data_IF_520347508950
#
_entry.id   IF_520347508950
#
_cell.length_a   1.000
_cell.length_b   1.000
_cell.length_c   1.000
_cell.angle_alpha   90.00
_cell.angle_beta   90.00
_cell.angle_gamma   90.00
#
_symmetry.space_group_name_H-M   'P 1'
#
loop_
_entity.id
_entity.type
_entity.pdbx_description
1 polymer ?
#
# COMPACT_ATOMS: atom_id res chain seq x y z
N UNK A 1 37.52 -14.24 -19.69
CA UNK A 1 38.44 -12.93 -19.74
C UNK A 1 38.07 -12.35 -20.74
N UNK A 2 38.37 -10.83 -21.42
CA UNK A 2 37.37 -9.81 -21.82
C UNK A 2 37.89 -10.11 -23.20
N UNK A 3 36.43 -10.25 -24.27
CA UNK A 3 36.99 -10.01 -25.57
C UNK A 3 37.43 -8.70 -26.15
N UNK A 4 38.72 -8.70 -26.27
CA UNK A 4 38.94 -7.22 -27.00
C UNK A 4 38.56 -6.77 -27.99
N UNK A 5 38.07 -7.68 -29.20
CA UNK A 5 37.24 -7.19 -30.13
C UNK A 5 36.28 -6.50 -30.10
N UNK A 6 35.26 -7.74 -29.01
CA UNK A 6 33.94 -7.24 -29.04
C UNK A 6 33.75 -6.15 -28.55
N UNK A 7 34.38 -5.08 -27.97
CA UNK A 7 34.59 -4.04 -26.99
C UNK A 7 33.55 -2.16 -27.68
N UNK A 8 33.57 -2.76 -29.01
CA UNK A 8 32.73 -1.72 -29.89
C UNK A 8 31.93 -2.33 -30.66
N UNK A 9 31.43 -3.66 -30.72
CA UNK A 9 31.10 -4.30 -31.47
C UNK A 9 29.12 -4.14 -31.17
N UNK A 10 28.71 -3.64 -30.04
CA UNK A 10 27.44 -3.29 -29.58
C UNK A 10 27.13 -1.86 -30.60
N UNK A 11 25.88 -2.26 -31.07
CA UNK A 11 25.26 -0.78 -31.15
C UNK A 11 24.01 -0.94 -30.13
N UNK A 12 23.46 0.81 -29.69
CA UNK A 12 22.42 0.39 -28.62
C UNK A 12 21.55 1.70 -29.23
N UNK A 13 20.36 1.96 -28.87
CA UNK A 13 19.35 2.61 -29.29
C UNK A 13 18.94 3.41 -27.89
N UNK A 14 18.15 4.41 -27.96
CA UNK A 14 17.82 4.90 -27.11
C UNK A 14 15.70 5.34 -27.60
N UNK A 15 15.35 5.94 -26.96
CA UNK A 15 13.68 6.31 -27.54
C UNK A 15 13.55 7.75 -28.26
N UNK A 16 14.45 8.26 -28.72
CA UNK A 16 14.59 9.48 -29.81
C UNK A 16 14.94 8.79 -30.88
N UNK A 17 15.67 7.38 -30.92
CA UNK A 17 16.19 7.12 -32.30
C UNK A 17 15.36 6.14 -32.69
N UNK A 18 13.85 5.96 -32.52
CA UNK A 18 13.11 4.87 -32.98
C UNK A 18 11.66 5.88 -32.77
N UNK A 19 10.52 5.04 -33.47
CA UNK A 19 9.43 5.54 -34.13
C UNK A 19 8.59 4.60 -33.99
N UNK A 20 6.93 4.22 -33.12
CA UNK A 20 6.31 3.16 -33.48
C UNK A 20 5.56 3.19 -35.04
N UNK A 21 5.58 2.23 -35.55
CA UNK A 21 4.54 1.62 -37.32
C UNK A 21 3.09 1.71 -36.77
N UNK A 22 2.59 2.71 -37.27
CA UNK A 22 0.74 2.13 -37.11
C UNK A 22 0.16 0.97 -37.85
N UNK A 23 -0.38 0.52 -37.23
CA UNK A 23 -0.70 -0.79 -37.78
C UNK A 23 -2.81 -0.68 -38.05
N UNK A 24 -3.17 -1.48 -38.53
CA UNK A 24 -4.58 -1.82 -38.33
C UNK A 24 -5.46 -1.95 -36.56
N UNK A 25 -5.89 -1.55 -36.62
CA UNK A 25 -7.08 -1.49 -34.99
C UNK A 25 -8.03 -1.89 -35.00
N UNK A 26 -8.94 -2.95 -34.99
CA UNK A 26 -10.34 -3.08 -34.13
C UNK A 26 -10.42 -2.44 -33.01
N UNK A 27 -9.80 -1.76 -32.28
CA UNK A 27 -10.45 -1.45 -30.40
C UNK A 27 -10.27 0.56 -30.99
N UNK A 28 -10.68 0.93 -30.26
CA UNK A 28 -10.43 2.41 -30.16
C UNK A 28 -10.14 2.67 -28.84
N UNK A 29 -9.40 3.88 -28.38
CA UNK A 29 -8.51 4.03 -27.24
C UNK A 29 -9.49 4.28 -26.18
N UNK A 30 -10.83 4.43 -25.68
CA UNK A 30 -11.27 4.06 -24.07
C UNK A 30 -10.94 2.88 -23.98
N UNK A 31 -11.32 1.74 -24.58
CA UNK A 31 -11.36 0.83 -24.66
C UNK A 31 -10.29 -0.56 -24.43
N UNK A 32 -8.95 0.37 -24.51
CA UNK A 32 -7.71 0.02 -24.78
C UNK A 32 -7.48 -0.47 -22.86
N UNK A 33 -7.37 -1.70 -22.66
CA UNK A 33 -6.65 -2.12 -21.19
C UNK A 33 -5.51 -1.45 -21.11
N UNK A 34 -4.88 -0.92 -20.14
CA UNK A 34 -3.41 -0.57 -19.88
C UNK A 34 -3.30 -1.49 -18.52
N UNK A 35 -3.70 -2.24 -17.76
CA UNK A 35 -3.49 -3.25 -17.14
C UNK A 35 -2.19 -3.79 -17.02
N UNK A 36 -1.16 -3.85 -16.25
CA UNK A 36 0.03 -4.77 -16.29
C UNK A 36 0.34 -5.39 -14.79
N UNK A 37 1.70 -5.91 -15.10
CA UNK A 37 2.17 -6.30 -13.75
C UNK A 37 3.15 -5.59 -13.30
N UNK A 38 3.23 -5.28 -12.16
CA UNK A 38 4.57 -4.48 -11.39
C UNK A 38 5.72 -5.98 -10.91
N UNK A 39 4.82 -7.05 -10.24
CA UNK A 39 5.90 -8.11 -9.85
C UNK A 39 4.60 -9.30 -10.14
N UNK A 40 5.25 -10.62 -9.95
CA UNK A 40 4.09 -11.69 -9.88
C UNK A 40 2.93 -11.55 -9.31
N UNK A 41 3.04 -10.92 -8.09
CA UNK A 41 2.00 -11.35 -7.35
C UNK A 41 1.09 -9.43 -7.61
N UNK A 42 1.63 -8.69 -7.83
CA UNK A 42 1.05 -7.44 -8.18
C UNK A 42 0.67 -7.02 -9.76
N UNK A 43 -0.48 -6.56 -9.32
CA UNK A 43 -0.99 -6.27 -10.92
C UNK A 43 -1.50 -4.60 -10.58
N UNK A 44 -1.01 -4.01 -11.47
CA UNK A 44 -1.25 -2.60 -12.00
C UNK A 44 -2.59 -2.31 -12.52
N UNK A 45 -3.53 -0.78 -12.44
CA UNK A 45 -4.39 -0.71 -13.36
C UNK A 45 -3.61 0.43 -14.62
N UNK A 46 -2.86 0.97 -14.33
CA UNK A 46 -1.95 1.55 -15.27
C UNK A 46 -0.58 1.56 -14.81
N UNK A 47 0.34 1.29 -16.02
CA UNK A 47 1.75 1.07 -15.80
C UNK A 47 2.71 2.12 -15.58
N UNK A 48 1.87 2.47 -14.47
CA UNK A 48 3.15 3.79 -13.90
C UNK A 48 3.45 3.25 -12.39
N UNK A 49 4.64 3.51 -12.17
CA UNK A 49 5.68 3.24 -10.52
C UNK A 49 6.40 4.66 -10.55
N UNK A 50 6.44 4.94 -9.49
CA UNK A 50 7.26 6.23 -9.02
C UNK A 50 8.22 5.66 -8.67
N UNK A 51 9.65 6.51 -8.91
CA UNK A 51 10.78 6.60 -8.48
C UNK A 51 10.91 6.47 -7.01
N UNK A 52 11.83 5.64 -6.39
CA UNK A 52 12.21 5.74 -4.96
C UNK A 52 13.16 6.75 -4.65
N UNK A 53 12.64 8.31 -4.50
CA UNK A 53 13.37 9.56 -4.58
C UNK A 53 12.47 10.35 -3.54
N UNK A 54 13.29 10.68 -2.34
CA UNK A 54 12.57 11.63 -1.84
C UNK A 54 11.52 12.98 -2.10
N UNK A 55 12.02 13.18 -3.16
CA UNK A 55 11.54 14.70 -3.93
C UNK A 55 10.46 14.00 -4.59
N UNK A 56 10.05 13.03 -4.99
CA UNK A 56 8.94 11.90 -5.61
C UNK A 56 7.99 11.58 -4.61
N UNK A 57 8.59 10.60 -4.02
CA UNK A 57 7.60 9.01 -3.67
C UNK A 57 7.55 9.63 -1.49
N UNK A 58 6.93 10.15 -1.43
CA UNK A 58 6.15 10.59 -0.26
C UNK A 58 4.72 9.38 -0.19
N UNK A 59 4.12 10.06 1.73
CA UNK A 59 2.41 9.40 1.87
C UNK A 59 1.73 10.24 0.57
N UNK A 60 1.72 10.85 0.34
CA UNK A 60 0.86 11.73 -0.51
C UNK A 60 1.01 11.01 -2.02
N UNK A 61 2.24 11.08 -2.43
CA UNK A 61 2.25 10.54 -4.10
C UNK A 61 1.77 9.74 -3.99
N UNK A 62 1.68 8.63 -2.76
CA UNK A 62 1.86 6.78 -2.32
C UNK A 62 -0.01 6.75 -2.49
N UNK A 63 -0.37 7.72 -2.16
CA UNK A 63 -1.90 7.30 -1.95
C UNK A 63 -2.52 8.11 -3.50
N UNK A 64 -2.23 9.04 -4.02
CA UNK A 64 -3.14 9.80 -5.00
C UNK A 64 -2.49 8.30 -6.46
N UNK A 65 -0.94 8.03 -6.46
CA UNK A 65 -1.03 6.99 -7.56
C UNK A 65 -1.76 5.52 -7.23
N UNK A 66 -1.58 4.80 -6.14
CA UNK A 66 -2.45 4.24 -5.64
C UNK A 66 -3.79 4.68 -6.06
N UNK A 67 -4.34 5.26 -5.81
CA UNK A 67 -5.71 5.42 -6.58
C UNK A 67 -6.10 5.80 -7.82
N UNK A 68 -5.44 5.95 -8.52
CA UNK A 68 -5.37 6.26 -10.37
C UNK A 68 -4.50 4.90 -10.89
N UNK A 69 -4.41 4.17 -9.81
CA UNK A 69 -3.99 2.78 -10.31
C UNK A 69 -2.70 1.90 -10.37
N UNK A 70 -1.44 2.86 -10.44
CA UNK A 70 -0.32 3.02 -10.09
C UNK A 70 0.39 2.20 -8.76
N UNK A 71 1.65 2.17 -8.69
CA UNK A 71 2.02 1.96 -7.57
C UNK A 71 3.25 3.00 -7.09
N UNK A 72 3.79 3.29 -5.75
CA UNK A 72 4.90 3.92 -5.47
C UNK A 72 5.42 3.19 -4.64
N UNK A 73 7.06 3.22 -4.71
CA UNK A 73 8.10 3.15 -3.78
C UNK A 73 8.62 4.13 -3.18
N UNK A 74 8.14 4.04 -1.67
CA UNK A 74 8.64 4.98 -1.06
C UNK A 74 10.35 4.93 -0.73
N UNK A 75 10.89 6.24 -0.80
CA UNK A 75 12.30 6.24 -0.56
C UNK A 75 12.64 6.01 0.58
N UNK A 76 13.94 5.19 0.99
CA UNK A 76 14.73 4.93 1.67
C UNK A 76 15.79 6.49 2.38
N UNK A 77 15.59 7.15 1.78
CA UNK A 77 16.38 8.68 2.45
C UNK A 77 15.94 9.48 3.77
N UNK A 78 15.59 8.01 5.03
CA UNK A 78 15.00 8.78 5.90
C UNK A 78 15.01 7.56 6.75
N UNK A 79 14.92 7.71 8.30
CA UNK A 79 14.97 6.71 9.45
C UNK A 79 13.58 5.72 9.23
N UNK A 80 13.77 4.48 9.39
CA UNK A 80 13.25 3.33 8.83
C UNK A 80 11.55 3.51 9.46
N UNK A 81 11.88 4.23 11.32
CA UNK A 81 10.43 4.27 11.99
C UNK A 81 9.93 5.49 10.55
N UNK A 82 10.15 6.70 10.24
CA UNK A 82 9.47 7.33 9.23
C UNK A 82 8.94 6.66 8.21
N UNK A 83 9.97 6.01 7.42
CA UNK A 83 9.03 4.81 6.02
C UNK A 83 8.37 4.12 6.97
N UNK A 84 8.39 3.50 7.48
CA UNK A 84 7.15 2.46 8.10
C UNK A 84 6.06 2.86 7.91
N UNK A 85 6.21 4.22 9.11
CA UNK A 85 5.08 4.72 9.00
C UNK A 85 4.30 5.79 7.74
N UNK A 86 4.71 6.04 6.92
CA UNK A 86 4.63 6.24 5.84
C UNK A 86 4.09 5.28 4.81
N UNK A 87 4.46 3.96 5.19
CA UNK A 87 3.60 2.52 4.62
C UNK A 87 2.45 2.71 5.31
N UNK A 88 2.36 2.63 6.47
CA UNK A 88 1.15 2.88 7.46
C UNK A 88 -0.11 3.44 6.84
N UNK A 89 0.12 5.00 6.97
CA UNK A 89 -0.53 5.52 6.50
C UNK A 89 -1.39 5.50 5.32
N UNK A 90 -0.39 5.29 3.85
CA UNK A 90 -1.15 4.14 2.85
C UNK A 90 -2.18 3.46 3.12
N UNK A 91 -1.42 2.68 3.48
CA UNK A 91 -2.18 1.00 3.87
C UNK A 91 -3.30 1.73 4.72
N UNK A 92 -3.74 2.22 5.45
CA UNK A 92 -4.83 2.91 6.57
C UNK A 92 -5.45 4.21 5.70
N UNK A 93 -4.96 4.54 4.15
CA UNK A 93 -5.84 5.74 4.18
C UNK A 93 -7.57 5.51 3.24
N UNK A 94 -7.53 4.05 2.89
CA UNK A 94 -8.28 2.91 2.32
C UNK A 94 -8.62 2.10 2.53
N UNK A 95 -10.15 1.67 3.39
CA UNK A 95 -9.83 0.11 3.42
C UNK A 95 -11.10 -0.12 2.92
N UNK A 96 -11.74 -1.47 2.00
CA UNK A 96 -13.30 -1.66 1.50
C UNK A 96 -13.79 -2.04 2.61
N UNK A 97 -13.19 -3.04 3.86
CA UNK A 97 -13.83 -2.89 4.72
C UNK A 97 -12.80 -3.18 6.17
N UNK A 98 -12.54 -2.23 6.83
CA UNK A 98 -11.54 -2.41 8.00
C UNK A 98 -12.05 -3.41 8.86
N UNK A 99 -10.91 -4.43 8.58
CA UNK A 99 -11.12 -6.17 9.12
C UNK A 99 -10.20 -5.80 10.87
N UNK A 100 -11.05 -6.31 12.08
CA UNK A 100 -10.40 -6.15 13.50
C UNK A 100 -10.46 -4.49 13.60
N UNK A 101 -11.53 -3.88 13.67
CA UNK A 101 -11.57 -2.25 13.53
C UNK A 101 -10.88 -2.22 15.46
N UNK A 102 -10.32 -0.90 15.74
CA UNK A 102 -10.10 -0.42 16.97
C UNK A 102 -11.21 -0.38 17.56
N UNK A 103 -10.84 -1.27 18.70
CA UNK A 103 -12.37 -1.03 19.81
C UNK A 103 -12.12 -0.66 21.36
N UNK A 104 -12.95 -0.44 21.99
CA UNK A 104 -13.27 0.26 23.13
C UNK A 104 -13.43 -0.82 24.22
N UNK A 105 -13.44 -0.91 25.30
CA UNK A 105 -14.21 -1.98 26.20
C UNK A 105 -15.44 -0.95 27.13
N UNK A 106 -16.72 -1.64 27.67
CA UNK A 106 -17.70 -0.95 28.07
C UNK A 106 -17.33 0.02 29.62
N UNK A 107 -15.71 -0.81 29.71
CA UNK A 107 -15.38 0.23 31.50
C UNK A 107 -14.50 1.60 30.39
N UNK A 108 -14.66 1.85 29.25
CA UNK A 108 -13.79 3.06 28.89
C UNK A 108 -14.42 3.69 29.28
N UNK A 109 -13.79 5.25 29.05
CA UNK A 109 -13.95 6.49 29.69
C UNK A 109 -14.57 7.47 28.65
N UNK A 110 -14.87 8.71 27.76
CA UNK A 110 -14.89 9.26 27.24
C UNK A 110 -13.37 10.14 26.89
N UNK A 111 -12.53 10.41 27.89
CA UNK A 111 -11.46 10.64 27.53
C UNK A 111 -10.39 9.53 26.79
N UNK A 112 -10.58 8.25 27.29
CA UNK A 112 -10.24 7.25 26.47
C UNK A 112 -10.38 7.26 25.05
N UNK A 113 -11.50 7.55 24.50
CA UNK A 113 -12.02 7.34 23.00
C UNK A 113 -11.58 8.52 22.57
N UNK A 114 -12.05 10.03 22.99
CA UNK A 114 -11.39 11.08 22.33
C UNK A 114 -9.42 10.84 22.33
N UNK A 115 -8.88 10.77 22.96
CA UNK A 115 -7.29 10.14 22.67
C UNK A 115 -7.43 9.15 21.57
N UNK A 116 -8.20 8.30 21.49
CA UNK A 116 -7.58 7.30 20.54
C UNK A 116 -8.16 7.80 19.13
N UNK A 117 -9.44 8.51 18.98
CA UNK A 117 -9.93 8.73 17.69
C UNK A 117 -8.89 10.27 17.16
N UNK A 118 -8.37 11.26 18.33
CA UNK A 118 -7.12 11.96 17.76
C UNK A 118 -6.07 10.90 17.51
N UNK A 119 -5.29 9.92 17.93
CA UNK A 119 -4.58 9.50 17.44
C UNK A 119 -4.63 8.60 16.40
N UNK A 120 -5.58 7.94 16.08
CA UNK A 120 -5.59 7.07 14.55
C UNK A 120 -6.64 7.97 13.87
N UNK A 121 -7.44 9.24 14.33
CA UNK A 121 -8.28 10.03 13.44
C UNK A 121 -8.96 9.35 12.42
N UNK A 122 -9.95 8.81 13.44
CA UNK A 122 -11.10 8.09 13.09
C UNK A 122 -12.40 8.91 13.66
N UNK A 123 -14.08 8.78 13.16
CA UNK A 123 -14.39 9.42 13.84
C UNK A 123 -15.70 8.91 14.55
N UNK A 124 -14.92 7.86 14.87
CA UNK A 124 -16.16 7.16 15.56
C UNK A 124 -15.71 5.33 16.09
N UNK A 125 -15.47 4.61 16.86
CA UNK A 125 -14.99 3.63 17.26
C UNK A 125 -16.07 2.70 18.23
N UNK A 126 -16.12 1.27 17.64
CA UNK A 126 -16.83 0.19 18.53
C UNK A 126 -16.38 0.14 19.35
N UNK A 127 -17.67 -0.13 20.75
CA UNK A 127 -17.70 -0.63 22.06
C UNK A 127 -17.85 -2.24 22.04
N UNK A 128 -17.24 -3.30 22.43
CA UNK A 128 -17.18 -4.54 22.73
C UNK A 128 -17.15 -5.25 24.32
N UNK A 129 -17.93 -6.25 24.09
CA UNK A 129 -17.57 -6.74 25.54
C UNK A 129 -16.31 -7.70 25.27
N UNK A 130 -15.69 -8.48 26.37
CA UNK A 130 -14.52 -9.10 26.67
C UNK A 130 -14.40 -10.17 25.39
N UNK A 131 -15.61 -10.54 25.34
CA UNK A 131 -15.32 -12.28 24.67
C UNK A 131 -15.86 -12.11 22.76
N UNK A 132 -15.44 -10.27 22.80
CA UNK A 132 -15.79 -9.91 21.23
C UNK A 132 -17.13 -9.39 20.47
N UNK A 133 -18.20 -9.60 21.20
CA UNK A 133 -19.73 -9.20 21.37
C UNK A 133 -19.77 -7.82 21.42
N UNK A 134 -20.33 -7.32 19.90
CA UNK A 134 -20.65 -5.95 19.74
C UNK A 134 -21.69 -5.48 20.65
N UNK A 135 -21.14 -4.13 21.66
CA UNK A 135 -22.14 -3.44 22.55
C UNK A 135 -23.15 -2.30 22.09
N UNK A 136 -21.76 -1.34 21.32
CA UNK A 136 -22.47 0.20 20.79
C UNK A 136 -21.51 0.58 19.55
N UNK A 137 -21.55 1.46 19.85
CA UNK A 137 -20.74 2.56 18.93
C UNK A 137 -20.53 3.91 19.25
N UNK A 138 -19.13 4.48 19.97
CA UNK A 138 -19.21 5.86 20.05
C UNK A 138 -18.70 7.07 18.70
N UNK A 139 -19.34 8.32 18.36
CA UNK A 139 -18.84 8.43 17.45
C UNK A 139 -18.86 9.99 17.64
N UNK A 140 -18.01 10.70 16.89
CA UNK A 140 -17.67 12.36 17.21
C UNK A 140 -18.76 13.11 16.92
N UNK A 141 -20.04 12.46 16.29
CA UNK A 141 -21.70 13.38 17.34
C UNK A 141 -21.87 13.10 18.26
N UNK A 142 -21.38 12.03 18.68
CA UNK A 142 -21.61 11.58 20.47
C UNK A 142 -21.46 12.10 21.39
N UNK A 143 -20.38 12.71 21.29
CA UNK A 143 -19.01 13.53 22.46
C UNK A 143 -18.67 14.95 21.95
N UNK A 144 -19.58 15.10 20.82
CA UNK A 144 -19.30 16.72 20.32
C UNK A 144 -18.86 17.46 21.07
N UNK A 145 -19.98 17.66 22.29
CA UNK A 145 -20.09 18.50 23.22
C UNK A 145 -19.67 17.92 24.51
N UNK A 146 -19.15 17.16 24.76
CA UNK A 146 -19.21 16.70 26.13
C UNK A 146 -17.07 16.88 27.03
N UNK A 147 -17.18 17.20 27.69
CA UNK A 147 -16.16 17.74 28.36
C UNK A 147 -15.35 17.79 29.23
N UNK A 148 -16.00 16.55 30.09
CA UNK A 148 -15.78 15.53 31.03
C UNK A 148 -15.11 14.28 30.77
N UNK A 149 -13.85 14.09 30.61
CA UNK A 149 -12.83 13.05 29.88
C UNK A 149 -13.04 12.05 31.03
N UNK A 150 -13.43 12.09 32.52
CA UNK A 150 -14.37 10.90 33.19
C UNK A 150 -15.39 10.26 33.10
N UNK A 151 -16.06 10.87 32.05
CA UNK A 151 -17.48 9.83 32.12
C UNK A 151 -17.09 8.35 31.71
N UNK A 152 -18.40 7.59 31.55
CA UNK A 152 -18.12 6.66 30.81
C UNK A 152 -19.35 6.38 30.25
N UNK A 153 -18.51 5.74 29.03
CA UNK A 153 -18.10 5.83 27.73
C UNK A 153 -19.78 4.96 27.28
N UNK A 154 -20.43 4.14 28.54
CA UNK A 154 -21.73 3.51 28.23
C UNK A 154 -22.71 4.22 28.13
N UNK A 155 -22.31 5.52 28.81
CA UNK A 155 -23.20 6.69 28.82
C UNK A 155 -24.31 7.64 27.47
N UNK A 156 -22.75 7.62 26.61
CA UNK A 156 -22.32 8.06 25.50
C UNK A 156 -22.54 7.37 24.14
N UNK A 157 -22.31 5.97 24.43
CA UNK A 157 -22.16 5.42 23.38
C UNK A 157 -23.95 5.17 22.41
N UNK A 158 -23.69 5.14 21.30
CA UNK A 158 -25.51 4.47 20.90
C UNK A 158 -25.25 3.08 21.14
N UNK A 159 -25.97 2.08 21.72
CA UNK A 159 -25.98 0.75 22.48
C UNK A 159 -27.81 -0.01 21.82
N UNK A 160 -28.57 0.88 21.77
CA UNK A 160 -29.67 0.13 21.01
C UNK A 160 -29.86 0.37 19.24
N UNK A 161 -31.08 -0.20 18.66
CA UNK A 161 -30.88 -0.17 17.29
C UNK A 161 -29.72 0.10 16.44
N UNK A 162 -28.54 -0.70 16.80
CA UNK A 162 -27.35 -0.97 15.97
C UNK A 162 -27.19 -1.25 14.64
N UNK A 163 -27.40 -0.56 13.11
CA UNK A 163 -27.44 -0.86 11.98
C UNK A 163 -25.96 -2.36 12.09
N UNK A 164 -26.37 -2.98 11.71
CA UNK A 164 -25.20 -4.12 11.57
C UNK A 164 -25.61 -4.79 10.34
N UNK A 165 -24.33 -5.48 9.50
CA UNK A 165 -24.71 -6.12 8.38
C UNK A 165 -23.64 -7.88 8.91
N UNK A 166 -24.15 -8.92 7.99
CA UNK A 166 -23.22 -9.69 8.26
C UNK A 166 -22.03 -9.74 7.84
N UNK A 167 -20.71 -10.78 8.08
CA UNK A 167 -19.73 -11.01 7.45
C UNK A 167 -20.11 -11.50 5.86
N UNK A 168 -19.72 -10.62 4.69
CA UNK A 168 -19.66 -10.90 3.26
C UNK A 168 -20.78 -9.79 2.69
N UNK A 169 -21.39 -9.30 3.29
CA UNK A 169 -22.20 -8.06 2.89
C UNK A 169 -21.16 -7.32 1.48
N UNK A 170 -22.05 -7.07 0.65
CA UNK A 170 -21.40 -6.27 -0.96
C UNK A 170 -21.90 -5.07 -0.62
N UNK A 171 -21.09 -4.64 -1.52
CA UNK A 171 -21.09 -3.03 -1.54
C UNK A 171 -22.12 -2.02 -1.89
N UNK A 172 -23.35 -3.19 -2.77
CA UNK A 172 -24.08 -2.63 -2.93
C UNK A 172 -25.56 -2.69 -1.86
N UNK A 173 -25.59 -3.38 -0.98
CA UNK A 173 -26.01 -4.01 0.35
C UNK A 173 -25.91 -2.58 1.15
N UNK A 174 -24.05 -2.53 1.35
CA UNK A 174 -23.94 -1.51 2.47
C UNK A 174 -24.65 -0.26 1.66
N UNK A 175 -24.38 0.49 0.67
CA UNK A 175 -25.10 1.65 0.27
C UNK A 175 -25.82 1.56 0.52
N UNK A 176 -26.88 0.70 -0.22
CA UNK A 176 -28.36 0.57 0.80
C UNK A 176 -28.58 1.22 1.92
N UNK A 177 -27.84 0.17 3.02
CA UNK A 177 -28.10 0.62 4.47
C UNK A 177 -27.89 1.60 4.55
N UNK A 178 -26.49 2.29 4.22
CA UNK A 178 -26.44 4.09 4.64
C UNK A 178 -27.17 4.36 3.97
N UNK A 179 -28.30 4.71 2.95
CA UNK A 179 -29.28 4.91 2.41
C UNK A 179 -30.53 5.20 3.09
N UNK A 180 -30.81 3.74 3.91
CA UNK A 180 -31.67 3.80 4.38
C UNK A 180 -31.84 4.59 5.90
N UNK A 181 -30.60 3.95 6.48
CA UNK A 181 -30.47 4.07 8.11
C UNK A 181 -29.72 5.84 8.28
N UNK A 182 -29.50 6.16 7.23
CA UNK A 182 -28.30 7.58 7.23
C UNK A 182 -27.42 7.64 8.15
N UNK A 183 -26.91 6.93 8.13
CA UNK A 183 -25.86 6.51 8.90
C UNK A 183 -24.50 7.03 8.57
N UNK A 184 -23.15 6.53 9.00
CA UNK A 184 -21.74 6.87 8.22
C UNK A 184 -21.00 6.06 8.12
N UNK A 185 -21.18 4.67 9.12
CA UNK A 185 -20.52 3.61 9.81
C UNK A 185 -21.44 2.42 9.57
N UNK A 186 -21.23 1.58 9.14
CA UNK A 186 -21.56 -0.03 9.41
C UNK A 186 -21.06 -0.87 9.99
N UNK A 187 -21.58 -1.47 10.89
CA UNK A 187 -20.60 -2.94 11.65
C UNK A 187 -20.94 -3.45 11.13
N UNK A 188 -20.38 -4.53 11.16
CA UNK A 188 -19.84 -6.18 10.45
C UNK A 188 -20.05 -7.17 11.59
N UNK A 189 -21.27 -7.72 11.90
CA UNK A 189 -20.82 -8.94 12.71
C UNK A 189 -21.08 -10.46 12.05
N UNK A 190 -20.56 -11.35 12.98
CA UNK A 190 -20.92 -12.56 12.50
C UNK A 190 -22.03 -13.11 13.25
N UNK A 191 -22.30 -14.12 12.97
CA UNK A 191 -23.68 -15.05 13.55
C UNK A 191 -23.47 -15.35 15.04
N UNK A 192 -22.15 -14.86 15.46
CA UNK A 192 -22.33 -14.70 17.30
C UNK A 192 -22.54 -13.43 17.63
N UNK A 193 -22.54 -12.43 17.12
CA UNK A 193 -22.52 -11.20 16.97
C UNK A 193 -21.36 -10.32 17.77
N UNK A 194 -20.19 -11.30 17.09
CA UNK A 194 -18.76 -10.70 17.36
C UNK A 194 -18.77 -9.28 16.62
N UNK A 195 -18.04 -8.59 16.79
CA UNK A 195 -17.28 -7.39 16.00
C UNK A 195 -16.29 -8.02 15.19
N UNK A 196 -16.76 -7.89 13.79
CA UNK A 196 -15.60 -8.42 12.53
C UNK A 196 -15.16 -7.13 11.95
N UNK A 197 -15.86 -6.15 11.17
CA UNK A 197 -15.45 -5.33 10.61
C UNK A 197 -16.06 -3.80 11.29
N UNK A 198 -16.01 -2.82 10.38
CA UNK A 198 -16.34 -1.59 10.21
C UNK A 198 -16.26 -1.09 8.86
N UNK A 199 -17.42 -1.11 8.27
CA UNK A 199 -17.71 0.03 6.27
C UNK A 199 -17.72 1.06 7.00
N UNK A 200 -17.18 2.44 6.30
CA UNK A 200 -17.45 3.49 6.65
C UNK A 200 -18.22 3.72 5.04
N UNK A 201 -19.41 4.95 4.74
CA UNK A 201 -19.63 5.93 3.84
C UNK A 201 -18.42 6.99 2.62
N UNK A 202 -17.32 7.42 3.57
CA UNK A 202 -16.17 7.49 3.34
C UNK A 202 -15.30 6.74 2.08
N UNK A 203 -15.18 5.54 2.56
CA UNK A 203 -14.43 4.59 2.11
C UNK A 203 -15.34 4.01 0.44
N UNK A 204 -16.56 4.01 0.66
CA UNK A 204 -17.57 3.75 -0.14
C UNK A 204 -17.24 5.24 -1.72
N UNK A 205 -17.33 6.03 -0.94
CA UNK A 205 -17.25 6.96 -1.83
C UNK A 205 -16.03 7.27 -2.59
N UNK A 206 -14.85 6.90 -1.60
CA UNK A 206 -13.64 7.09 -2.67
C UNK A 206 -13.29 5.60 -3.86
N UNK A 207 -14.07 4.37 -3.22
CA UNK A 207 -14.25 3.05 -4.06
C UNK A 207 -15.09 3.82 -5.73
N UNK A 208 -15.73 4.51 -5.63
CA UNK A 208 -16.75 5.12 -6.56
C UNK A 208 -15.79 6.31 -7.25
N UNK A 209 -15.23 6.97 -6.54
CA UNK A 209 -14.16 8.28 -6.85
C UNK A 209 -13.05 7.47 -7.94
N UNK A 210 -12.72 6.64 -7.59
CA UNK A 210 -11.53 6.10 -7.76
C UNK A 210 -11.17 4.81 -8.08
N UNK A 211 -12.09 4.03 -9.00
CA UNK A 211 -12.89 2.52 -9.55
C UNK A 211 -11.67 1.71 -10.32
N UNK A 212 -10.42 2.56 -10.58
CA UNK A 212 -9.57 2.14 -11.14
C UNK A 212 -7.79 1.83 -9.68
N UNK A 213 -8.63 2.25 -8.39
CA UNK A 213 -7.55 2.05 -7.41
C UNK A 213 -6.79 0.78 -7.70
N UNK A 214 -5.68 0.47 -7.39
CA UNK A 214 -4.45 -0.05 -6.56
C UNK A 214 -4.59 -0.36 -5.34
N UNK A 215 -5.19 -1.52 -5.10
CA UNK A 215 -5.87 -2.03 -3.70
C UNK A 215 -5.60 -3.86 -4.18
N UNK A 216 -4.78 -3.87 -2.40
CA UNK A 216 -4.60 -5.03 -1.54
C UNK A 216 -5.94 -6.03 -1.58
N UNK A 217 -5.42 -7.55 -1.59
CA UNK A 217 -7.12 -8.08 -1.42
C UNK A 217 -8.16 -7.89 -0.08
N UNK A 218 -7.64 -7.27 0.83
CA UNK A 218 -8.01 -6.44 1.65
C UNK A 218 -9.01 -5.09 1.58
N UNK A 219 -8.80 -4.75 0.39
CA UNK A 219 -9.46 -3.71 -0.36
C UNK A 219 -8.38 -2.28 0.35
N UNK A 220 -7.06 -2.48 0.59
CA UNK A 220 -6.71 -1.22 1.16
C UNK A 220 -5.28 -0.74 -0.34
N UNK A 221 -4.96 0.49 0.32
CA UNK A 221 -4.41 0.99 -1.27
C UNK A 221 -2.48 0.30 -0.99
N UNK A 222 -2.13 -0.24 -2.32
CA UNK A 222 -1.03 -0.90 -2.55
C UNK A 222 -0.06 0.27 -1.96
N UNK A 223 1.23 0.09 -1.21
CA UNK A 223 2.85 0.43 -1.30
C UNK A 223 3.88 -0.29 -1.38
N UNK A 224 4.84 -0.07 -2.21
CA UNK A 224 5.94 -0.27 -2.17
C UNK A 224 7.30 0.16 -1.03
N UNK A 225 8.29 0.21 -0.92
CA UNK A 225 9.29 0.78 -0.29
C UNK A 225 10.46 0.28 -0.89
N UNK A 226 11.63 1.44 -0.73
CA UNK A 226 12.99 1.02 -0.72
C UNK A 226 13.74 0.36 0.26
N UNK A 227 14.46 -0.04 -0.09
CA UNK A 227 15.51 -1.24 0.62
C UNK A 227 17.11 -1.02 0.30
N UNK A 228 18.22 -0.73 0.89
CA UNK A 228 19.33 -0.50 0.46
C UNK A 228 19.98 -1.80 0.80
N UNK A 229 21.74 -2.41 0.78
CA UNK A 229 22.34 -3.39 0.88
C UNK A 229 23.11 -3.22 2.45
N UNK A 230 23.26 -2.07 3.02
CA UNK A 230 23.86 -1.68 4.22
C UNK A 230 23.57 -2.42 5.21
N UNK A 231 24.07 -2.08 6.60
CA UNK A 231 23.70 -2.56 7.85
C UNK A 231 22.53 -2.74 8.39
N UNK A 232 21.66 -1.66 8.24
CA UNK A 232 19.85 -1.16 8.43
C UNK A 232 19.79 -1.80 7.68
N UNK A 233 19.69 -2.29 6.51
CA UNK A 233 18.20 -3.23 5.28
C UNK A 233 18.02 -3.87 5.91
N UNK A 234 18.34 -4.79 7.41
CA UNK A 234 17.28 -6.33 7.21
C UNK A 234 16.37 -5.56 8.70
N UNK A 235 16.40 -4.44 9.71
CA UNK A 235 15.70 -3.77 10.81
C UNK A 235 14.54 -2.97 9.62
N UNK A 236 15.32 -2.50 8.59
CA UNK A 236 14.20 -1.82 7.75
C UNK A 236 13.52 -2.29 7.17
N UNK A 237 13.95 -4.04 6.38
CA UNK A 237 13.00 -4.48 6.11
C UNK A 237 12.20 -4.85 6.63
N UNK A 238 12.59 -5.52 8.14
CA UNK A 238 11.05 -6.23 9.29
C UNK A 238 10.53 -4.69 9.45
N UNK A 239 10.63 -3.34 9.69
CA UNK A 239 9.84 -2.71 9.99
C UNK A 239 8.91 -2.69 8.57
N UNK A 240 9.19 -2.38 7.45
CA UNK A 240 8.22 -2.55 6.09
C UNK A 240 7.42 -3.88 6.24
N UNK A 241 8.17 -4.97 6.69
CA UNK A 241 6.99 -6.17 6.31
C UNK A 241 6.06 -6.01 7.69
N UNK A 242 6.49 -5.06 8.91
CA UNK A 242 5.50 -5.04 9.73
C UNK A 242 4.33 -3.71 9.56
N UNK A 243 4.60 -3.73 9.02
CA UNK A 243 3.85 -1.79 8.29
C UNK A 243 2.84 -2.38 7.15
N UNK A 244 2.97 -4.05 6.60
CA UNK A 244 2.56 -4.04 5.00
C UNK A 244 3.00 -3.59 4.42
N UNK A 245 3.95 -3.59 3.91
CA UNK A 245 4.50 -3.05 2.47
C UNK A 245 4.13 -4.15 1.38
N UNK A 246 3.39 -4.27 0.49
CA UNK A 246 3.03 -4.65 -0.60
C UNK A 246 4.07 -5.30 -1.11
N UNK A 247 5.45 -4.75 -1.75
CA UNK A 247 6.70 -4.96 -2.13
C UNK A 247 7.87 -4.11 -1.60
N UNK A 248 8.62 -4.97 -1.74
CA UNK A 248 10.19 -4.43 -1.30
C UNK A 248 10.72 -4.16 -2.77
N UNK A 249 11.63 -3.35 -2.71
CA UNK A 249 12.56 -2.46 -3.96
C UNK A 249 13.76 -2.39 -3.55
N UNK A 250 14.51 -3.39 -3.60
CA UNK A 250 16.12 -3.19 -3.23
C UNK A 250 16.84 -2.23 -4.42
N UNK A 251 17.16 -0.96 -4.34
CA UNK A 251 17.16 -0.10 -5.08
C UNK A 251 18.89 0.66 -4.63
N UNK A 252 19.66 0.19 -6.08
CA UNK A 252 20.87 0.25 -5.96
C UNK A 252 21.55 0.54 -7.39
N UNK A 253 22.28 1.69 -7.57
CA UNK A 253 22.91 2.09 -8.71
C UNK A 253 23.50 0.85 -9.46
N UNK A 254 23.89 0.11 -8.56
CA UNK A 254 24.56 -1.41 -9.36
C UNK A 254 23.56 -2.57 -9.11
N UNK A 255 23.15 -2.94 -9.54
CA UNK A 255 21.92 -3.99 -8.94
C UNK A 255 22.87 -5.24 -8.97
N UNK A 256 23.56 -5.77 -10.00
CA UNK A 256 24.66 -6.74 -10.09
C UNK A 256 25.98 -6.90 -9.59
N UNK A 257 25.69 -6.93 -8.07
CA UNK A 257 26.56 -6.65 -7.42
C UNK A 257 26.75 -7.51 -6.45
N UNK A 258 27.33 -8.46 -5.37
CA UNK A 258 27.59 -9.48 -4.78
C UNK A 258 27.06 -9.05 -3.59
N UNK A 259 27.08 -7.88 -2.86
CA UNK A 259 26.01 -7.38 -1.72
C UNK A 259 24.55 -7.07 -2.32
N UNK A 260 24.84 -7.05 -3.17
CA UNK A 260 22.84 -6.81 -3.56
C UNK A 260 22.22 -8.40 -4.07
N UNK A 261 22.95 -9.82 -4.48
CA UNK A 261 22.82 -10.82 -4.64
C UNK A 261 22.51 -11.22 -3.43
N UNK A 262 23.48 -11.17 -2.27
CA UNK A 262 23.28 -11.57 -0.57
C UNK A 262 21.61 -11.34 -0.72
N UNK A 263 21.57 -9.90 -0.29
CA UNK A 263 20.74 -9.28 0.22
C UNK A 263 19.11 -9.88 -0.37
N UNK A 264 19.63 -9.94 -1.66
CA UNK A 264 17.79 -10.73 -2.43
C UNK A 264 17.51 -12.32 -1.62
N UNK A 265 18.98 -13.40 -1.29
CA UNK A 265 18.75 -14.51 -0.98
C UNK A 265 18.84 -13.99 0.51
N UNK A 266 19.19 -13.28 0.88
CA UNK A 266 18.37 -13.04 2.55
C UNK A 266 17.13 -13.13 3.21
N UNK A 267 16.80 -11.92 2.08
CA UNK A 267 15.32 -11.56 2.17
C UNK A 267 14.30 -12.30 1.89
N UNK A 268 15.02 -13.43 0.49
CA UNK A 268 14.15 -14.81 0.20
C UNK A 268 13.68 -15.65 0.92
N UNK A 269 14.81 -15.71 1.82
CA UNK A 269 15.01 -16.76 3.05
C UNK A 269 14.06 -16.47 4.19
N UNK A 270 13.95 -15.34 4.58
CA UNK A 270 13.55 -14.70 5.77
C UNK A 270 11.84 -14.14 5.30
N UNK A 271 11.42 -14.38 4.06
CA UNK A 271 10.49 -13.53 3.89
C UNK A 271 9.96 -14.54 2.49
N UNK A 272 9.72 -15.52 2.21
CA UNK A 272 9.60 -16.04 1.14
C UNK A 272 8.34 -15.67 0.28
N UNK A 273 7.22 -15.23 0.74
CA UNK A 273 5.81 -14.37 -0.33
C UNK A 273 6.15 -13.01 -0.34
N UNK A 274 6.90 -12.26 -0.03
CA UNK A 274 6.82 -11.07 0.25
C UNK A 274 6.81 -10.54 -1.75
N UNK A 275 6.81 -9.36 -2.23
CA UNK A 275 7.30 -9.46 -3.60
C UNK A 275 8.21 -8.46 -3.45
N UNK A 276 9.28 -8.91 -3.91
CA UNK A 276 10.78 -8.42 -4.29
C UNK A 276 11.16 -7.80 -5.29
N UNK A 277 11.12 -6.97 -5.54
CA UNK A 277 11.98 -5.84 -6.91
C UNK A 277 13.35 -5.77 -6.65
N UNK A 278 14.47 -5.50 -7.73
CA UNK A 278 15.39 -5.27 -7.64
C UNK A 278 16.23 -4.75 -8.67
N UNK A 279 17.16 -3.69 -8.68
CA UNK A 279 18.06 -3.47 -9.61
C UNK A 279 19.16 -2.33 -8.91
N UNK A 280 19.47 -1.50 -9.78
CA UNK A 280 19.44 -1.51 -10.82
C UNK A 280 20.55 -2.40 -11.85
N UNK A 281 19.90 -2.90 -13.10
CA UNK A 281 20.63 -3.77 -13.79
C UNK A 281 20.46 -2.94 -15.67
N UNK A 282 21.59 -3.53 -16.31
CA UNK A 282 21.18 -3.32 -18.04
C UNK A 282 21.91 -3.93 -18.66
N UNK A 283 22.28 -5.49 -18.01
CA UNK A 283 23.04 -5.92 -18.78
C UNK A 283 21.50 -7.17 -18.90
N UNK A 284 21.62 -8.44 -19.44
CA UNK A 284 21.03 -9.67 -20.21
C UNK A 284 21.71 -10.77 -18.30
N UNK A 285 22.70 -10.63 -18.36
CA UNK A 285 22.89 -11.35 -17.25
C UNK A 285 23.05 -10.66 -15.84
N UNK A 286 23.21 -9.61 -15.49
CA UNK A 286 22.71 -8.49 -14.54
C UNK A 286 21.28 -8.82 -14.26
N UNK A 287 20.09 -9.54 -15.05
CA UNK A 287 18.51 -9.32 -14.73
C UNK A 287 18.98 -10.99 -15.05
N UNK A 288 19.52 -12.19 -15.20
CA UNK A 288 19.44 -13.41 -14.98
C UNK A 288 20.20 -13.72 -13.35
N UNK A 289 21.10 -12.95 -13.26
CA UNK A 289 21.88 -13.50 -11.84
C UNK A 289 20.61 -12.52 -10.67
N UNK A 290 19.92 -11.50 -10.90
CA UNK A 290 18.58 -11.24 -9.82
C UNK A 290 17.74 -12.57 -10.02
N UNK A 291 17.44 -12.93 -11.11
CA UNK A 291 15.80 -14.06 -11.83
C UNK A 291 16.11 -14.83 -10.82
N UNK A 292 17.69 -15.56 -10.59
CA UNK A 292 17.99 -16.41 -10.28
C UNK A 292 18.08 -16.78 -9.02
N UNK A 293 18.21 -15.61 -8.00
CA UNK A 293 17.80 -15.46 -6.50
C UNK A 293 16.66 -15.07 -6.29
N UNK A 294 15.40 -15.20 -7.00
CA UNK A 294 13.99 -15.18 -6.51
C UNK A 294 13.90 -14.08 -6.93
N UNK A 295 13.98 -12.98 -7.40
CA UNK A 295 13.06 -11.53 -7.62
C UNK A 295 11.70 -11.69 -8.20
N UNK A 296 10.50 -10.99 -7.89
CA UNK A 296 9.55 -11.17 -8.79
C UNK A 296 9.39 -10.20 -9.67
N UNK A 297 10.18 -9.26 -9.91
CA UNK A 297 10.37 -8.18 -10.63
C UNK A 297 12.28 -7.58 -11.10
N UNK A 298 12.24 -7.22 -11.85
CA UNK A 298 13.86 -6.80 -12.30
C UNK A 298 13.32 -5.54 -12.53
N UNK A 299 14.51 -4.35 -12.13
CA UNK A 299 14.29 -2.94 -12.46
C UNK A 299 15.23 -2.67 -13.27
N UNK A 300 15.23 -2.32 -14.38
CA UNK A 300 16.68 -1.79 -15.66
C UNK A 300 16.92 -0.27 -16.05
N UNK A 301 17.60 -0.30 -15.81
CA UNK A 301 18.32 1.42 -16.68
C UNK A 301 19.69 1.68 -15.16
N UNK A 302 20.62 2.12 -16.23
CA UNK A 302 21.69 2.73 -15.64
C UNK A 302 22.40 3.62 -16.82
N UNK A 303 21.94 4.88 -15.89
CA UNK A 303 22.28 6.39 -16.76
C UNK A 303 21.50 6.65 -17.58
N UNK A 304 20.21 6.83 -17.38
CA UNK A 304 18.86 7.08 -18.59
C UNK A 304 18.56 7.96 -17.85
N UNK A 305 18.49 8.48 -16.40
CA UNK A 305 17.83 9.31 -15.70
C UNK A 305 18.08 11.03 -15.73
N UNK A 306 17.28 11.70 -15.97
CA UNK A 306 17.51 12.80 -16.20
C UNK A 306 18.19 13.97 -15.37
N UNK A 307 18.67 13.11 -13.78
CA UNK A 307 19.69 14.12 -12.73
C UNK A 307 21.00 12.48 -12.79
N UNK A 308 20.90 11.74 -13.51
CA UNK A 308 21.76 11.29 -13.64
C UNK A 308 23.45 11.26 -13.75
N UNK A 309 24.31 11.74 -13.50
CA UNK A 309 25.74 11.95 -13.87
C UNK A 309 26.21 10.46 -14.38
N UNK A 310 26.05 9.29 -14.04
CA UNK A 310 26.86 8.14 -14.11
C UNK A 310 27.74 8.21 -15.83
N UNK A 311 26.70 7.99 -16.81
CA UNK A 311 27.12 8.35 -17.64
C UNK A 311 28.25 9.59 -17.63
N UNK A 312 28.36 10.66 -17.47
CA UNK A 312 29.52 11.47 -17.51
C UNK A 312 30.68 10.95 -16.52
N UNK A 313 30.47 10.76 -15.91
CA UNK A 313 31.21 10.35 -14.45
C UNK A 313 32.57 9.17 -14.52
N UNK A 314 31.51 8.54 -15.41
CA UNK A 314 32.39 6.56 -14.96
C UNK A 314 32.82 6.94 -16.96
#
# INVERSE_FOLDING_TARGET
>A
MIDWRAKFETEALSFDDVLLIPAESKVVPPDVDVRTRATRGIQLNVPLLSAAMDTVSETALAIALAREGGLTVIHKNQPLERQADMVRKVKRSEAGMIVDPITLPLTAKYGDAEALMAEYRISGVPIVRPDGTLAGIVTNRDVRFENDPTRPITELMTSENLVTVPVGTTLDEAIEQFKVHKIEKLLVVDDDFKLRGLITIKDIMKKIEFPNACKDDLGRLRAAAAVGTGADAFARLEALVEAQADAICIDTSHGHSEDVLKTILAVRERYPDIQLIAGNVATAEGCRALIDRGVDAVKVGIGPGSICTTRVVT
#
